data_IF_143525887605
#
_entry.id   IF_143525887605
#
_cell.length_a   1.000
_cell.length_b   1.000
_cell.length_c   1.000
_cell.angle_alpha   90.00
_cell.angle_beta   90.00
_cell.angle_gamma   90.00
#
_symmetry.space_group_name_H-M   'P 1'
#
loop_
_entity.id
_entity.type
_entity.pdbx_description
1 polymer ?
#
# COMPACT_ATOMS: atom_id res chain seq x y z
N UNK A 1 -0.37 -32.91 -18.07
CA UNK A 1 0.87 -32.60 -17.01
C UNK A 1 -0.03 -32.94 -15.83
N UNK A 2 0.35 -33.52 -14.47
CA UNK A 2 -0.15 -33.53 -13.29
C UNK A 2 -0.11 -31.99 -12.66
N UNK A 3 -1.29 -31.95 -12.40
CA UNK A 3 -1.56 -30.23 -11.70
C UNK A 3 -1.38 -30.09 -10.34
N UNK A 4 0.13 -29.71 -9.80
CA UNK A 4 0.33 -29.64 -7.95
C UNK A 4 -0.48 -29.19 -7.47
N UNK A 5 -2.01 -29.12 -6.57
CA UNK A 5 -2.68 -28.25 -6.11
C UNK A 5 -2.20 -28.34 -4.69
N UNK A 6 -1.41 -27.11 -3.99
CA UNK A 6 -1.24 -26.64 -2.53
C UNK A 6 -1.80 -25.87 -1.77
N UNK A 7 -1.99 -26.15 -0.55
CA UNK A 7 -2.87 -25.46 0.04
C UNK A 7 -1.94 -24.52 0.95
N UNK A 8 -2.49 -23.29 1.10
CA UNK A 8 -1.45 -22.04 2.06
C UNK A 8 -1.06 -22.62 2.78
N UNK A 9 -1.66 -23.88 3.98
CA UNK A 9 -0.57 -24.19 4.71
C UNK A 9 0.64 -24.92 4.35
N UNK A 10 0.01 -25.81 3.46
CA UNK A 10 1.36 -26.57 2.91
C UNK A 10 2.47 -25.56 2.11
N UNK A 11 2.53 -24.57 1.79
CA UNK A 11 3.05 -23.44 1.20
C UNK A 11 3.79 -22.99 2.36
N UNK A 12 3.35 -22.84 3.36
CA UNK A 12 3.77 -22.13 4.83
C UNK A 12 4.73 -23.29 5.39
N UNK A 13 4.45 -24.40 5.54
CA UNK A 13 5.41 -25.51 6.16
C UNK A 13 6.51 -25.43 5.10
N UNK A 14 6.14 -25.51 3.57
CA UNK A 14 7.62 -25.44 2.65
C UNK A 14 8.37 -24.51 3.09
N UNK A 15 7.79 -23.12 3.19
CA UNK A 15 8.88 -21.85 3.30
C UNK A 15 9.49 -22.33 5.19
N UNK A 16 8.91 -23.03 5.97
CA UNK A 16 9.14 -23.26 7.25
C UNK A 16 11.03 -24.54 7.10
N UNK A 17 10.77 -25.62 6.16
CA UNK A 17 11.73 -26.40 6.07
C UNK A 17 12.95 -25.87 5.23
N UNK A 18 12.78 -24.45 4.55
CA UNK A 18 13.97 -23.64 4.26
C UNK A 18 15.39 -23.54 4.93
N UNK A 19 16.17 -23.45 4.30
CA UNK A 19 17.52 -22.88 5.26
C UNK A 19 17.15 -21.51 5.36
N UNK A 20 17.82 -21.25 6.13
CA UNK A 20 18.06 -19.69 7.12
C UNK A 20 18.13 -19.02 5.79
N UNK A 21 19.44 -18.47 5.37
CA UNK A 21 19.42 -17.67 3.79
C UNK A 21 17.71 -17.79 3.04
N UNK A 22 17.56 -18.42 2.75
CA UNK A 22 16.15 -18.78 1.98
C UNK A 22 14.98 -18.28 2.12
N UNK A 23 14.60 -17.93 3.35
CA UNK A 23 13.86 -17.49 4.56
C UNK A 23 14.17 -16.26 4.60
N UNK A 24 15.20 -15.69 4.48
CA UNK A 24 15.16 -13.95 4.31
C UNK A 24 15.42 -13.54 3.32
N UNK A 25 15.72 -14.32 2.00
CA UNK A 25 14.86 -14.06 0.72
C UNK A 25 13.85 -13.23 0.59
N UNK A 26 13.26 -15.00 0.98
CA UNK A 26 11.36 -14.98 1.00
C UNK A 26 10.92 -13.49 1.41
N UNK A 27 11.50 -13.45 2.85
CA UNK A 27 11.18 -12.52 3.95
C UNK A 27 11.55 -10.93 3.12
N UNK A 28 12.06 -11.09 2.39
CA UNK A 28 12.55 -9.75 1.86
C UNK A 28 11.85 -9.22 0.53
N UNK A 29 11.30 -10.21 -0.02
CA UNK A 29 9.98 -9.99 -0.97
C UNK A 29 9.68 -9.92 -0.87
N UNK A 30 8.25 -10.49 0.40
CA UNK A 30 7.71 -10.11 0.95
C UNK A 30 7.31 -8.66 1.59
N UNK A 31 8.76 -7.93 1.96
CA UNK A 31 8.83 -6.81 2.76
C UNK A 31 8.89 -5.65 1.27
N UNK A 32 9.23 -6.17 0.65
CA UNK A 32 9.51 -5.20 -0.96
C UNK A 32 7.87 -5.25 -1.61
N UNK A 33 7.38 -6.24 -1.45
CA UNK A 33 5.58 -6.35 -2.15
C UNK A 33 5.21 -5.96 -1.58
N UNK A 34 4.69 -5.36 0.08
CA UNK A 34 3.94 -5.03 0.93
C UNK A 34 4.26 -3.37 0.56
N UNK A 35 5.65 -2.93 0.57
CA UNK A 35 5.99 -1.70 0.06
C UNK A 35 5.29 -1.23 -1.38
N UNK A 36 5.50 -1.96 -2.43
CA UNK A 36 4.95 -1.52 -3.33
C UNK A 36 3.07 -1.32 -3.33
N UNK A 37 2.88 -2.40 -2.78
CA UNK A 37 1.30 -1.88 -2.29
C UNK A 37 1.18 -0.86 -1.39
N UNK A 38 2.39 -0.66 -0.90
CA UNK A 38 1.80 1.06 0.38
C UNK A 38 1.87 2.02 -0.77
N UNK A 39 2.78 1.95 -1.48
CA UNK A 39 3.49 2.91 -2.19
C UNK A 39 2.21 3.12 -3.78
N UNK A 40 1.86 2.50 -4.13
CA UNK A 40 0.33 2.26 -5.06
C UNK A 40 -0.80 3.05 -4.26
N UNK A 41 -0.80 2.75 -2.96
CA UNK A 41 -2.16 2.97 -2.05
C UNK A 41 -1.59 4.43 -2.27
N UNK A 42 -0.49 5.13 -1.32
CA UNK A 42 0.03 6.25 -0.75
C UNK A 42 -0.09 7.16 -1.85
N UNK A 43 0.17 6.42 -3.21
CA UNK A 43 0.21 7.12 -5.17
C UNK A 43 -1.51 7.75 -5.30
N UNK A 44 -2.33 6.06 -5.01
CA UNK A 44 -3.77 6.49 -4.97
C UNK A 44 -4.59 8.08 -4.47
N UNK A 45 -3.81 7.73 -3.09
CA UNK A 45 -4.41 8.76 -2.29
C UNK A 45 -3.69 9.69 -2.34
N UNK A 46 -2.62 10.13 -2.59
CA UNK A 46 -2.12 11.25 -3.02
C UNK A 46 -2.86 11.83 -5.05
N UNK A 47 -2.96 11.08 -5.71
CA UNK A 47 -3.86 11.58 -7.00
C UNK A 47 -5.23 12.11 -6.61
N UNK A 48 -5.96 11.35 -5.59
CA UNK A 48 -7.66 11.70 -4.96
C UNK A 48 -7.62 12.84 -4.23
N UNK A 49 -6.41 13.33 -3.88
CA UNK A 49 -6.03 14.36 -2.77
C UNK A 49 -6.06 15.60 -4.00
N UNK A 50 -5.51 15.45 -4.67
CA UNK A 50 -5.03 16.63 -6.01
C UNK A 50 -6.14 16.88 -6.81
N UNK A 51 -7.29 15.35 -7.12
CA UNK A 51 -8.41 16.36 -7.99
C UNK A 51 -9.27 16.49 -7.08
N UNK A 52 -9.79 16.50 -5.84
CA UNK A 52 -10.02 16.96 -4.91
C UNK A 52 -10.15 18.04 -4.70
N UNK A 53 -8.99 19.07 -4.29
CA UNK A 53 -8.52 19.62 -3.66
C UNK A 53 -8.57 20.89 -5.38
N UNK A 54 -8.25 20.09 -6.13
CA UNK A 54 -8.54 21.06 -7.72
C UNK A 54 -9.90 21.65 -7.89
N UNK A 55 -10.41 19.99 -7.37
CA UNK A 55 -12.45 20.45 -8.18
C UNK A 55 -12.84 21.34 -6.84
N UNK A 56 -12.20 22.01 -5.59
CA UNK A 56 -12.63 22.90 -4.50
C UNK A 56 -11.83 24.02 -4.82
N UNK A 57 -11.14 24.15 -5.93
CA UNK A 57 -10.25 25.86 -6.06
C UNK A 57 -9.04 25.27 -4.96
N UNK A 58 -7.96 24.28 -4.76
CA UNK A 58 -7.85 24.47 -3.81
C UNK A 58 -6.29 23.89 -4.75
N UNK A 59 -4.92 24.55 -4.54
CA UNK A 59 -3.68 24.02 -4.66
C UNK A 59 -2.49 23.35 -4.32
N UNK A 60 -2.76 21.78 -4.18
CA UNK A 60 -2.17 20.95 -2.96
C UNK A 60 -0.78 21.13 -2.82
N UNK A 61 -0.02 21.69 -4.52
CA UNK A 61 1.53 21.64 -3.83
C UNK A 61 2.00 22.77 -3.60
N UNK A 62 0.81 23.82 -3.44
CA UNK A 62 0.82 25.05 -2.63
C UNK A 62 0.27 25.22 -1.33
N UNK A 63 -0.27 24.39 -0.77
CA UNK A 63 -0.25 23.98 0.74
C UNK A 63 0.58 24.03 1.51
N UNK A 64 0.67 24.58 2.69
CA UNK A 64 1.45 24.09 3.64
C UNK A 64 0.82 22.55 4.48
N UNK A 65 1.63 22.08 5.33
CA UNK A 65 1.77 20.12 5.67
C UNK A 65 0.53 21.03 6.71
N UNK A 66 0.24 22.07 7.51
CA UNK A 66 -1.20 22.10 8.49
C UNK A 66 -2.48 22.52 7.81
N UNK A 67 -2.10 23.47 6.73
CA UNK A 67 -3.56 23.17 5.49
C UNK A 67 -3.75 21.80 4.50
N UNK A 68 -2.77 21.11 4.75
CA UNK A 68 -2.99 19.56 3.66
C UNK A 68 -3.86 18.66 4.96
N UNK A 69 -3.45 18.85 6.49
CA UNK A 69 -3.82 17.68 7.14
C UNK A 69 -5.46 18.50 7.54
N UNK A 70 -5.59 19.40 7.33
CA UNK A 70 -7.07 19.99 7.43
C UNK A 70 -7.96 19.85 6.81
N UNK A 71 -7.58 19.97 5.38
CA UNK A 71 -8.11 19.35 3.73
C UNK A 71 -8.00 17.91 4.12
N UNK A 72 -7.33 17.29 4.56
CA UNK A 72 -7.63 15.99 4.45
C UNK A 72 -8.74 15.34 5.81
N UNK A 73 -8.74 15.95 6.98
CA UNK A 73 -9.48 15.87 7.69
C UNK A 73 -10.97 16.13 7.40
N UNK A 74 -11.44 17.80 6.55
CA UNK A 74 -12.27 17.78 5.76
C UNK A 74 -12.96 16.76 5.00
N UNK A 75 -11.87 16.43 3.78
CA UNK A 75 -12.49 15.26 3.22
C UNK A 75 -12.76 14.29 3.71
N UNK A 76 -12.22 13.39 4.85
CA UNK A 76 -12.28 12.49 5.15
C UNK A 76 -13.71 12.44 5.79
N UNK A 77 -13.98 13.05 6.64
CA UNK A 77 -14.98 13.37 7.85
C UNK A 77 -16.45 13.95 6.57
N UNK A 78 -16.08 14.54 5.85
CA UNK A 78 -17.69 14.82 4.77
C UNK A 78 -18.53 13.91 4.84
N UNK A 79 -19.22 13.92 5.13
CA UNK A 79 -20.67 12.72 5.07
C UNK A 79 -21.09 12.96 3.90
N UNK A 80 -20.41 11.70 2.40
CA UNK A 80 -21.31 11.02 1.43
C UNK A 80 -22.64 10.95 1.33
#
# INVERSE_FOLDING_TARGET
MPMLTLSNEQVVELVKQLPQEQKTEIFRVLLLSQWQQWQDLSSYGADKIKIATKDRGYDWEKMSEEDREEFIDLVVHEKQ
#
